data_IF_232469055601
#
_entry.id   IF_232469055601
#
_cell.length_a   1.000
_cell.length_b   1.000
_cell.length_c   1.000
_cell.angle_alpha   90.00
_cell.angle_beta   90.00
_cell.angle_gamma   90.00
#
_symmetry.space_group_name_H-M   'P 1'
#
loop_
_entity.id
_entity.type
_entity.pdbx_description
1 polymer ?
#
# COMPACT_ATOMS: atom_id res chain seq x y z
N UNK A 1 39.14 4.02 9.41
CA UNK A 1 38.29 4.27 8.40
C UNK A 1 38.03 3.05 7.37
N UNK A 2 36.51 3.17 7.25
CA UNK A 2 36.23 1.78 6.25
C UNK A 2 34.15 1.51 6.45
N UNK A 3 33.98 0.90 5.35
CA UNK A 3 32.45 0.59 5.50
C UNK A 3 31.90 -0.24 6.99
N UNK A 4 30.86 0.79 7.13
CA UNK A 4 30.81 0.73 8.71
C UNK A 4 29.61 -0.33 8.83
N UNK A 5 28.95 -0.24 8.39
CA UNK A 5 27.75 -1.63 8.02
C UNK A 5 27.08 -1.35 6.56
N UNK A 6 26.36 -2.89 6.39
CA UNK A 6 25.57 -3.13 4.80
C UNK A 6 23.80 -3.24 4.92
N UNK A 7 23.09 -2.75 4.87
CA UNK A 7 21.65 -3.27 6.06
C UNK A 7 21.54 -3.87 4.43
N UNK A 8 20.62 -5.33 4.50
CA UNK A 8 19.77 -5.42 2.92
C UNK A 8 18.40 -5.91 4.02
N UNK A 9 17.72 -5.23 3.62
CA UNK A 9 16.45 -5.11 4.79
C UNK A 9 15.08 -5.43 3.51
N UNK A 10 13.98 -6.26 3.63
CA UNK A 10 12.77 -6.27 2.94
C UNK A 10 12.13 -4.83 2.70
N UNK A 11 11.72 -5.09 1.27
CA UNK A 11 10.50 -3.51 1.31
C UNK A 11 9.45 -4.37 0.77
N UNK A 12 7.95 -4.22 1.23
CA UNK A 12 6.70 -4.55 0.52
C UNK A 12 6.50 -3.98 -0.84
N UNK A 13 6.53 -4.33 -2.10
CA UNK A 13 6.15 -3.81 -3.28
C UNK A 13 4.59 -4.13 -3.49
N UNK A 14 3.81 -2.75 -3.85
CA UNK A 14 2.25 -3.41 -4.68
C UNK A 14 2.92 -3.58 -6.41
N UNK A 15 2.21 -4.24 -7.36
CA UNK A 15 2.52 -4.41 -8.76
C UNK A 15 2.51 -2.99 -9.02
N UNK A 16 2.46 -1.77 -8.75
CA UNK A 16 2.43 -0.32 -9.37
C UNK A 16 3.47 0.32 -8.70
N UNK A 17 4.16 -0.01 -7.44
CA UNK A 17 4.82 0.81 -6.45
C UNK A 17 4.05 1.38 -5.74
N UNK A 18 2.53 1.72 -5.43
CA UNK A 18 1.68 2.86 -4.56
C UNK A 18 1.07 1.43 -3.88
N UNK A 19 1.12 2.22 -2.37
CA UNK A 19 0.28 1.37 -1.17
C UNK A 19 -1.10 0.94 -1.28
N UNK A 20 -1.39 -0.16 -0.49
CA UNK A 20 -3.06 0.08 -0.47
C UNK A 20 -3.57 0.59 0.44
N UNK A 21 -4.29 1.33 0.75
CA UNK A 21 -4.92 2.64 1.87
C UNK A 21 -6.29 2.71 1.52
N UNK A 22 -7.53 2.06 2.11
CA UNK A 22 -8.61 1.92 1.87
C UNK A 22 -9.29 0.85 2.64
N UNK A 23 -10.98 0.61 1.85
CA UNK A 23 -11.56 -0.58 2.10
C UNK A 23 -11.22 -1.88 1.80
N UNK A 24 -11.27 -2.16 2.87
CA UNK A 24 -10.89 -4.46 1.93
C UNK A 24 -11.75 -4.91 0.91
N UNK A 25 -11.62 -5.10 -0.03
CA UNK A 25 -12.35 -5.73 -1.00
C UNK A 25 -13.16 -6.96 -0.85
N UNK A 26 -14.26 -7.06 -0.72
CA UNK A 26 -15.26 -8.11 0.13
C UNK A 26 -14.99 -8.05 1.18
N UNK A 27 -15.09 -7.06 2.01
CA UNK A 27 -14.91 -7.84 3.79
C UNK A 27 -15.39 -6.11 4.59
N UNK A 28 -16.68 -6.31 4.39
CA UNK A 28 -17.42 -4.89 5.20
C UNK A 28 -16.61 -4.61 6.51
N UNK A 29 -16.62 -3.32 7.19
CA UNK A 29 -15.56 -2.76 8.08
C UNK A 29 -14.37 -3.53 8.39
N UNK A 30 -13.30 -4.00 7.61
CA UNK A 30 -12.10 -3.87 7.66
C UNK A 30 -10.91 -2.87 6.47
N UNK A 31 -10.39 -2.83 6.65
CA UNK A 31 -9.43 -1.43 6.03
C UNK A 31 -7.78 -1.91 5.80
N UNK A 32 -7.47 -1.60 4.62
CA UNK A 32 -5.79 -1.72 4.40
C UNK A 32 -4.88 -0.82 4.77
N UNK A 33 -4.12 -0.86 4.88
CA UNK A 33 -2.52 0.22 5.38
C UNK A 33 -1.74 -0.60 5.06
N UNK A 34 -1.13 -0.77 4.11
CA UNK A 34 -0.02 -1.95 3.95
C UNK A 34 0.76 -1.67 2.42
N UNK A 35 1.86 -2.47 2.16
CA UNK A 35 2.53 -2.52 1.35
C UNK A 35 3.36 -1.05 0.51
N UNK A 36 3.97 -0.48 1.86
CA UNK A 36 4.52 0.87 1.98
C UNK A 36 5.61 0.72 0.84
N UNK A 37 5.82 1.23 -0.01
CA UNK A 37 7.48 1.58 -0.52
C UNK A 37 7.93 2.38 0.02
N UNK A 38 7.30 3.60 0.74
CA UNK A 38 7.90 4.36 1.24
C UNK A 38 7.38 5.26 2.46
N UNK A 39 7.03 4.01 3.48
CA UNK A 39 6.44 3.28 4.55
C UNK A 39 6.88 4.90 5.75
N UNK A 40 8.50 5.97 5.85
CA UNK A 40 8.51 6.41 6.66
C UNK A 40 7.70 7.64 6.00
N UNK A 41 7.81 8.15 4.89
CA UNK A 41 7.71 9.38 4.77
C UNK A 41 5.83 9.37 4.41
N UNK A 42 5.74 8.77 3.57
CA UNK A 42 4.03 8.31 3.29
C UNK A 42 2.90 8.30 4.50
N UNK A 43 4.17 7.72 6.29
CA UNK A 43 2.95 7.12 7.29
C UNK A 43 1.79 7.99 7.54
N UNK A 44 2.44 9.27 8.31
CA UNK A 44 1.47 10.30 8.22
C UNK A 44 0.59 10.73 7.63
N UNK A 45 0.18 11.00 6.12
CA UNK A 45 -0.82 10.94 5.24
C UNK A 45 -2.11 9.72 5.27
N UNK A 46 -1.00 8.68 5.13
CA UNK A 46 -1.89 7.39 4.96
C UNK A 46 -2.80 7.15 6.31
N UNK A 47 -2.53 7.61 7.66
CA UNK A 47 -2.98 7.62 8.95
C UNK A 47 -4.26 8.97 8.65
N UNK A 48 -3.94 9.50 8.36
CA UNK A 48 -5.16 10.68 8.34
C UNK A 48 -6.13 10.17 7.41
N UNK A 49 -5.85 9.51 6.11
CA UNK A 49 -6.87 9.03 5.11
C UNK A 49 -7.41 7.73 5.92
N UNK A 50 -6.99 6.87 6.50
CA UNK A 50 -7.45 5.65 7.13
C UNK A 50 -8.49 6.47 8.20
N UNK A 51 -8.23 7.45 9.06
CA UNK A 51 -9.18 8.10 9.85
C UNK A 51 -10.62 8.55 9.40
N UNK A 52 -10.42 9.57 8.61
CA UNK A 52 -11.48 9.87 7.62
C UNK A 52 -12.50 8.77 7.14
N UNK A 53 -11.58 7.10 6.85
CA UNK A 53 -12.22 6.24 6.24
C UNK A 53 -13.21 5.80 7.20
N UNK A 54 -12.39 5.74 8.43
CA UNK A 54 -13.14 4.89 9.62
C UNK A 54 -14.12 6.10 10.30
N UNK A 55 -13.72 7.43 10.42
CA UNK A 55 -14.82 8.24 11.34
C UNK A 55 -15.98 8.73 10.06
N UNK A 56 -15.47 8.74 8.90
CA UNK A 56 -16.35 9.82 8.05
C UNK A 56 -17.10 9.07 6.95
N UNK A 57 -16.29 7.47 7.28
CA UNK A 57 -16.97 6.38 6.19
C UNK A 57 -16.43 7.63 4.30
N UNK A 58 -15.72 8.48 4.10
CA UNK A 58 -14.79 8.94 2.85
C UNK A 58 -13.72 9.92 3.00
N UNK A 59 -12.98 9.57 2.21
CA UNK A 59 -12.05 10.55 2.63
C UNK A 59 -11.70 11.86 1.94
N UNK A 60 -10.78 13.49 1.98
CA UNK A 60 -10.99 14.40 1.94
C UNK A 60 -10.41 14.35 0.38
N UNK A 61 -9.05 13.35 0.01
CA UNK A 61 -8.91 13.19 -0.92
C UNK A 61 -9.09 12.02 -1.98
N UNK A 62 -9.11 12.03 -3.52
CA UNK A 62 -9.14 11.31 -4.08
C UNK A 62 -8.13 10.57 -4.05
N UNK A 63 -8.16 9.18 -3.12
CA UNK A 63 -7.19 7.67 -2.96
C UNK A 63 -7.53 6.72 -4.16
N UNK A 64 -7.76 7.31 -5.12
CA UNK A 64 -8.10 5.80 -6.15
C UNK A 64 -6.79 5.44 -6.69
N UNK A 65 -5.71 5.77 -6.82
CA UNK A 65 -4.73 5.23 -7.05
C UNK A 65 -3.95 4.62 -6.06
N UNK A 66 -4.41 4.66 -4.65
CA UNK A 66 -4.09 3.87 -3.59
C UNK A 66 -5.24 3.00 -2.74
N UNK A 67 -6.09 2.99 -3.46
CA UNK A 67 -7.69 1.89 -2.97
C UNK A 67 -7.03 0.53 -3.08
N UNK A 68 -7.23 0.02 -2.51
CA UNK A 68 -6.76 -1.60 -2.76
C UNK A 68 -8.14 -2.52 -3.74
N UNK A 69 -9.54 -2.09 -3.82
CA UNK A 69 -9.98 -2.18 -5.00
C UNK A 69 -9.62 -2.19 -6.39
N UNK A 70 -8.40 -1.25 -6.52
CA UNK A 70 -7.60 -0.53 -7.97
C UNK A 70 -7.44 -2.06 -8.64
N UNK A 71 -7.28 -3.47 -7.37
CA UNK A 71 -6.81 -4.66 -7.97
C UNK A 71 -7.72 -5.75 -8.35
N UNK A 72 -7.81 -6.25 -9.02
CA UNK A 72 -8.87 -7.78 -9.17
C UNK A 72 -8.12 -8.44 -9.49
N UNK A 73 -8.60 -9.76 -9.75
CA UNK A 73 -7.68 -11.05 -9.53
C UNK A 73 -6.69 -11.11 -10.50
N UNK A 74 -6.62 -10.53 -11.37
CA UNK A 74 -5.22 -10.80 -12.39
C UNK A 74 -3.77 -10.55 -11.90
N UNK A 75 -4.05 -9.62 -10.91
CA UNK A 75 -3.08 -9.00 -9.62
C UNK A 75 -3.23 -9.72 -8.62
N UNK A 76 -3.55 -10.60 -8.27
CA UNK A 76 -3.56 -11.44 -7.49
C UNK A 76 -2.37 -12.91 -7.53
N UNK A 77 -2.38 -13.30 -8.91
CA UNK A 77 -1.60 -13.70 -9.49
C UNK A 77 -0.33 -13.78 -9.22
N UNK A 78 0.98 -15.10 -8.76
CA UNK A 78 1.60 -14.93 -8.08
C UNK A 78 2.90 -14.45 -9.30
N UNK A 79 3.18 -14.59 -10.77
CA UNK A 79 3.98 -14.62 -10.97
C UNK A 79 3.82 -12.91 -11.75
N UNK A 80 2.22 -12.54 -11.97
CA UNK A 80 2.61 -11.31 -12.23
C UNK A 80 2.96 -10.16 -11.28
N UNK A 81 2.38 -10.41 -9.91
CA UNK A 81 3.03 -9.82 -8.91
C UNK A 81 4.39 -9.78 -9.07
N UNK A 82 5.43 -10.85 -9.07
CA UNK A 82 6.88 -10.54 -9.03
C UNK A 82 7.40 -10.13 -10.39
N UNK A 83 6.53 -10.29 -11.29
CA UNK A 83 7.37 -9.86 -12.28
C UNK A 83 6.99 -8.55 -12.39
N UNK A 84 5.80 -7.87 -12.20
CA UNK A 84 5.79 -6.43 -11.65
C UNK A 84 6.71 -5.68 -10.58
N UNK A 85 6.99 -6.25 -9.08
CA UNK A 85 7.67 -6.18 -8.08
C UNK A 85 9.45 -5.76 -8.63
N UNK A 86 9.52 -6.27 -9.92
CA UNK A 86 11.02 -6.68 -10.45
C UNK A 86 11.35 -5.39 -11.47
N UNK A 87 10.39 -4.70 -12.43
CA UNK A 87 10.44 -3.69 -13.10
C UNK A 87 11.08 -2.27 -12.25
#
# INVERSE_FOLDING_TARGET
AGLSKVINGPIPYAPDGNPLIGPMPGLPNAFEACVFTFGIAQGGGAGKVLAEWVTEGQTEWDMWSCDPRRFTSFASAPDYCVAKGME
#
